data_IF_713657437463
#
_entry.id   IF_713657437463
#
_cell.length_a   1.000
_cell.length_b   1.000
_cell.length_c   1.000
_cell.angle_alpha   90.00
_cell.angle_beta   90.00
_cell.angle_gamma   90.00
#
_symmetry.space_group_name_H-M   'P 1'
#
loop_
_entity.id
_entity.type
_entity.pdbx_description
1 polymer ?
#
# COMPACT_ATOMS: atom_id res chain seq x y z
N UNK A 1 -16.39 -46.53 -51.18
CA UNK A 1 -16.11 -44.44 -52.08
C UNK A 1 -14.57 -43.99 -51.57
N UNK A 2 -13.23 -44.41 -51.27
CA UNK A 2 -12.34 -43.80 -52.14
C UNK A 2 -12.13 -42.29 -52.23
N UNK A 3 -11.11 -41.67 -52.19
CA UNK A 3 -9.59 -42.40 -51.87
C UNK A 3 -9.01 -41.10 -51.24
N UNK A 4 -7.49 -41.36 -50.52
CA UNK A 4 -6.49 -40.97 -50.48
C UNK A 4 -6.13 -39.32 -50.24
N UNK A 5 -5.15 -39.12 -49.77
CA UNK A 5 -3.93 -39.19 -48.89
C UNK A 5 -2.78 -38.05 -49.36
N UNK A 6 -1.51 -38.09 -48.41
CA UNK A 6 0.29 -37.69 -48.91
C UNK A 6 0.21 -36.01 -48.07
N UNK A 7 0.89 -36.19 -47.41
CA UNK A 7 2.27 -36.88 -46.76
C UNK A 7 3.57 -35.55 -46.67
N UNK A 8 4.40 -35.92 -45.64
CA UNK A 8 5.02 -34.40 -45.29
C UNK A 8 6.01 -34.50 -43.86
N UNK A 9 6.17 -35.84 -43.67
CA UNK A 9 7.27 -35.96 -42.35
C UNK A 9 8.68 -35.28 -43.56
N UNK A 10 9.74 -34.61 -42.62
CA UNK A 10 10.97 -34.18 -43.33
C UNK A 10 12.03 -34.53 -41.62
N UNK A 11 11.79 -35.56 -41.54
CA UNK A 11 12.94 -35.89 -40.49
C UNK A 11 14.57 -35.28 -40.93
N UNK A 12 15.18 -34.64 -40.95
CA UNK A 12 16.33 -34.27 -41.26
C UNK A 12 17.10 -34.45 -39.84
N UNK A 13 17.35 -35.88 -39.85
CA UNK A 13 18.63 -36.03 -38.84
C UNK A 13 20.39 -35.47 -39.26
N UNK A 14 20.92 -34.81 -38.63
CA UNK A 14 22.37 -35.19 -38.57
C UNK A 14 23.10 -35.05 -36.98
N UNK A 15 23.78 -36.39 -37.64
CA UNK A 15 24.77 -37.07 -36.90
C UNK A 15 25.64 -36.08 -36.38
N UNK A 16 26.00 -35.77 -34.50
CA UNK A 16 26.67 -34.46 -34.49
C UNK A 16 26.83 -34.71 -32.78
N UNK A 17 26.98 -35.75 -32.19
CA UNK A 17 28.08 -36.51 -31.05
C UNK A 17 29.25 -35.74 -31.20
N UNK A 18 29.48 -34.67 -30.69
CA UNK A 18 30.59 -34.04 -30.12
C UNK A 18 30.80 -34.40 -28.94
N UNK A 19 31.27 -34.90 -28.45
CA UNK A 19 32.13 -35.17 -26.89
C UNK A 19 32.55 -34.09 -26.37
N UNK A 20 32.36 -33.39 -25.72
CA UNK A 20 32.73 -32.20 -25.05
C UNK A 20 33.52 -32.74 -24.08
N UNK A 21 34.35 -32.94 -23.95
CA UNK A 21 35.76 -33.11 -22.75
C UNK A 21 35.57 -32.02 -21.89
N UNK A 22 35.04 -32.27 -20.80
CA UNK A 22 34.96 -31.24 -19.91
C UNK A 22 36.47 -31.42 -19.17
N UNK A 23 37.42 -29.85 -19.10
CA UNK A 23 38.45 -30.02 -18.82
C UNK A 23 38.44 -29.52 -17.57
N UNK A 24 38.58 -29.75 -16.41
CA UNK A 24 38.39 -29.26 -14.88
C UNK A 24 39.59 -28.06 -14.98
N UNK A 25 39.37 -27.31 -13.78
CA UNK A 25 39.38 -26.05 -13.74
C UNK A 25 40.96 -25.83 -13.45
N UNK A 26 41.84 -24.65 -14.26
CA UNK A 26 43.02 -24.28 -13.66
C UNK A 26 42.51 -22.94 -12.55
N UNK A 27 43.31 -23.91 -11.15
CA UNK A 27 43.13 -22.77 -10.02
C UNK A 27 43.73 -21.49 -10.00
N UNK A 28 43.61 -20.26 -9.96
CA UNK A 28 43.91 -19.09 -10.28
C UNK A 28 45.51 -19.23 -9.01
N UNK A 29 46.16 -18.27 -9.15
CA UNK A 29 47.56 -18.40 -8.83
C UNK A 29 47.28 -17.16 -7.58
N UNK A 30 47.32 -16.88 -6.39
CA UNK A 30 47.44 -16.15 -5.47
C UNK A 30 48.59 -14.96 -5.68
N UNK A 31 48.54 -13.93 -6.05
CA UNK A 31 50.38 -12.83 -5.87
C UNK A 31 49.70 -12.26 -4.24
N UNK A 32 50.63 -12.51 -3.67
CA UNK A 32 50.99 -12.21 -2.08
C UNK A 32 51.18 -10.30 -2.44
N UNK A 33 50.54 -9.57 -2.40
CA UNK A 33 50.52 -8.29 -2.58
C UNK A 33 49.19 -7.45 -2.56
N UNK A 34 48.36 -8.00 -1.70
CA UNK A 34 46.96 -6.28 -1.27
C UNK A 34 46.90 -7.12 -0.22
N UNK A 35 47.77 -5.99 1.04
CA UNK A 35 47.48 -5.46 2.42
C UNK A 35 46.52 -4.47 2.98
N UNK A 36 45.85 -5.08 3.46
CA UNK A 36 44.61 -4.30 4.41
C UNK A 36 44.12 -3.28 3.71
N UNK A 37 42.83 -3.53 3.25
CA UNK A 37 41.63 -2.72 3.21
C UNK A 37 40.73 -2.66 3.78
N UNK A 38 40.37 -1.96 5.18
CA UNK A 38 38.90 -2.39 5.63
C UNK A 38 37.92 -2.33 5.00
N UNK A 39 37.47 -3.16 5.44
CA UNK A 39 35.56 -4.00 4.75
C UNK A 39 34.70 -2.95 6.03
N UNK A 40 34.93 -1.17 5.54
CA UNK A 40 33.18 -1.07 5.83
C UNK A 40 32.20 -1.56 5.89
N UNK A 41 31.71 -2.12 6.96
CA UNK A 41 30.10 -2.75 7.22
C UNK A 41 29.35 -1.44 6.92
N UNK A 42 28.56 -1.15 5.75
CA UNK A 42 27.67 -0.35 5.21
C UNK A 42 26.45 -0.35 6.47
N UNK A 43 25.84 0.15 7.03
CA UNK A 43 24.62 -0.26 8.05
C UNK A 43 23.17 0.03 7.28
N UNK A 44 23.04 -1.08 7.81
CA UNK A 44 21.51 -1.54 6.62
C UNK A 44 20.90 -0.18 6.58
N UNK A 45 20.19 -0.07 5.19
CA UNK A 45 19.67 1.23 4.74
C UNK A 45 18.55 1.53 5.53
N UNK A 46 18.54 2.43 6.33
CA UNK A 46 17.91 3.17 6.92
C UNK A 46 16.18 3.68 6.69
N UNK A 47 15.14 3.06 6.99
CA UNK A 47 13.94 3.39 6.62
C UNK A 47 13.89 5.30 7.58
N UNK A 48 12.90 5.53 6.62
CA UNK A 48 12.79 6.97 6.99
C UNK A 48 11.37 7.25 7.72
N UNK A 49 12.24 7.63 9.14
CA UNK A 49 11.39 8.01 10.56
C UNK A 49 11.70 9.23 10.34
N UNK A 50 10.17 9.68 10.03
CA UNK A 50 10.36 11.43 10.30
C UNK A 50 10.38 11.45 12.34
N UNK A 51 11.06 12.07 12.51
CA UNK A 51 12.13 13.07 13.86
C UNK A 51 10.89 13.18 15.16
N UNK A 52 9.71 12.90 14.97
CA UNK A 52 8.40 12.74 15.97
C UNK A 52 7.88 11.40 16.42
N UNK A 53 7.58 11.18 17.36
CA UNK A 53 7.00 10.18 17.67
C UNK A 53 5.65 9.52 17.28
N UNK A 54 5.87 8.27 16.50
CA UNK A 54 4.34 8.37 15.69
C UNK A 54 3.27 7.97 16.85
N UNK A 55 1.96 8.46 16.82
CA UNK A 55 0.93 7.40 17.67
C UNK A 55 0.87 6.22 17.13
N UNK A 56 0.90 5.06 17.76
CA UNK A 56 0.45 3.60 18.14
C UNK A 56 1.24 2.80 17.17
N UNK A 57 1.30 1.98 17.07
CA UNK A 57 1.79 0.53 16.53
C UNK A 57 1.28 0.89 15.19
N UNK A 58 2.46 -0.40 14.41
CA UNK A 58 2.59 -1.33 13.24
C UNK A 58 1.76 -2.29 12.77
N UNK A 59 0.73 -3.00 13.41
CA UNK A 59 0.56 -3.79 13.99
C UNK A 59 -1.19 -3.83 12.92
N UNK A 60 -1.60 -4.66 12.40
CA UNK A 60 -2.86 -4.59 11.69
C UNK A 60 -3.95 -5.12 12.57
N UNK A 61 -5.22 -4.49 12.38
CA UNK A 61 -6.11 -5.25 13.32
C UNK A 61 -6.24 -6.61 13.08
N UNK A 62 -6.74 -7.56 13.80
CA UNK A 62 -6.77 -8.84 13.61
C UNK A 62 -7.70 -9.52 12.60
N UNK A 63 -8.57 -8.88 12.26
CA UNK A 63 -9.70 -8.89 10.89
C UNK A 63 -8.85 -8.61 9.67
N UNK A 64 -7.75 -8.12 9.64
CA UNK A 64 -7.21 -8.04 8.18
C UNK A 64 -5.74 -8.31 8.91
N UNK A 65 -5.12 -8.68 9.59
CA UNK A 65 -4.09 -9.68 9.99
C UNK A 65 -4.16 -10.69 8.75
N UNK A 66 -5.09 -11.77 8.44
CA UNK A 66 -4.84 -12.69 7.48
C UNK A 66 -4.88 -12.51 6.52
N UNK A 67 -5.52 -10.98 6.13
CA UNK A 67 -5.80 -10.91 4.43
C UNK A 67 -4.50 -9.85 3.25
N UNK A 68 -3.55 -9.72 4.62
CA UNK A 68 -2.88 -8.96 3.91
C UNK A 68 -1.39 -10.11 3.83
N UNK A 69 -0.69 -9.41 2.95
CA UNK A 69 1.13 -10.36 3.18
C UNK A 69 2.01 -8.76 3.01
N UNK A 70 3.03 -8.48 4.32
CA UNK A 70 3.74 -7.75 4.08
C UNK A 70 4.89 -7.30 2.90
N UNK A 71 5.27 -6.34 2.18
CA UNK A 71 6.26 -6.44 1.21
C UNK A 71 7.12 -5.46 1.20
N UNK A 72 8.22 -5.36 1.02
CA UNK A 72 8.61 -4.17 0.70
C UNK A 72 9.00 -3.58 -0.93
N UNK A 73 8.11 -2.39 -0.64
CA UNK A 73 8.01 -1.46 -1.71
C UNK A 73 8.21 0.26 -1.35
N UNK A 74 10.11 0.36 -1.62
CA UNK A 74 10.23 1.38 -1.19
C UNK A 74 9.34 2.57 -1.58
N UNK A 75 9.67 3.06 -2.47
CA UNK A 75 9.04 3.87 -3.47
C UNK A 75 7.15 4.54 -3.25
N UNK A 76 6.75 3.16 -3.27
CA UNK A 76 5.15 3.39 -3.08
C UNK A 76 5.07 3.63 -1.67
N UNK A 77 5.96 3.21 -0.23
CA UNK A 77 5.93 3.98 0.87
C UNK A 77 6.48 5.11 1.00
N UNK A 78 7.28 5.67 0.58
CA UNK A 78 7.37 7.24 0.49
C UNK A 78 6.65 8.07 -0.09
N UNK A 79 5.55 7.73 -1.35
CA UNK A 79 4.44 8.40 -2.04
C UNK A 79 3.43 8.36 -0.60
N UNK A 80 3.44 7.84 0.34
CA UNK A 80 2.48 7.55 1.51
C UNK A 80 3.13 8.59 2.73
N UNK A 81 4.06 8.38 3.35
CA UNK A 81 4.28 8.91 4.12
C UNK A 81 4.54 10.49 4.12
N UNK A 82 4.38 11.66 5.17
CA UNK A 82 4.30 13.13 5.37
C UNK A 82 5.13 13.53 6.58
N UNK A 83 5.82 14.75 6.39
CA UNK A 83 5.92 15.31 6.97
C UNK A 83 5.16 15.83 8.03
N UNK A 84 5.43 16.28 9.37
CA UNK A 84 4.62 16.96 10.12
C UNK A 84 3.62 17.74 9.70
N UNK A 85 2.41 18.48 9.87
CA UNK A 85 1.42 18.99 9.60
C UNK A 85 1.07 18.69 8.38
N UNK A 86 1.41 17.40 7.52
CA UNK A 86 0.64 17.45 6.03
C UNK A 86 -0.40 16.46 6.08
N UNK A 87 -0.81 15.83 7.40
CA UNK A 87 -1.66 14.77 7.35
C UNK A 87 -1.95 13.74 6.48
N UNK A 88 -1.26 13.33 6.52
CA UNK A 88 -0.74 11.63 5.94
C UNK A 88 -0.08 10.71 6.65
N UNK A 89 0.32 9.56 6.22
CA UNK A 89 0.57 8.88 7.24
C UNK A 89 2.07 9.03 8.14
N UNK A 90 2.32 8.87 9.38
CA UNK A 90 3.95 8.87 10.27
C UNK A 90 4.50 7.76 9.56
N UNK A 91 3.79 6.84 9.76
CA UNK A 91 4.64 5.30 9.37
C UNK A 91 3.31 4.39 9.02
N UNK A 92 4.24 3.74 8.03
CA UNK A 92 3.50 2.35 7.07
C UNK A 92 4.11 1.35 6.63
N UNK A 93 3.64 0.42 6.06
CA UNK A 93 4.03 -0.83 6.21
C UNK A 93 3.16 -1.16 4.65
N UNK A 94 4.13 -1.81 3.35
CA UNK A 94 3.15 -1.84 2.11
C UNK A 94 2.65 -3.06 2.43
N UNK A 95 1.30 -3.34 1.63
CA UNK A 95 0.91 -5.23 1.80
C UNK A 95 0.46 -5.26 0.34
N UNK A 96 0.72 -6.77 0.37
CA UNK A 96 -0.29 -6.92 -1.14
C UNK A 96 -1.79 -8.08 0.01
N UNK A 97 -2.83 -7.25 -1.13
CA UNK A 97 -4.25 -7.82 -0.65
C UNK A 97 -4.06 -9.95 -1.39
N UNK A 98 -4.39 -10.68 -0.16
CA UNK A 98 -4.47 -12.11 -0.67
C UNK A 98 -5.86 -12.50 -1.62
N UNK A 99 -5.41 -13.42 -2.27
CA UNK A 99 -6.33 -14.45 -3.47
C UNK A 99 -7.68 -14.53 -2.00
N UNK A 100 -8.49 -15.07 -2.50
CA UNK A 100 -9.78 -15.08 -1.89
C UNK A 100 -10.38 -14.68 -0.51
N UNK A 101 -9.63 -12.90 -0.56
CA UNK A 101 -10.39 -12.35 0.78
C UNK A 101 -10.97 -11.60 0.24
N UNK A 102 -11.86 -10.85 0.95
CA UNK A 102 -13.17 -9.85 1.10
C UNK A 102 -12.40 -8.64 2.15
N UNK A 103 -12.06 -7.42 1.10
CA UNK A 103 -11.69 -6.38 2.07
C UNK A 103 -12.27 -5.30 1.42
N UNK A 104 -13.02 -4.56 2.19
CA UNK A 104 -13.75 -3.49 2.44
C UNK A 104 -13.30 -2.32 2.13
N UNK A 105 -12.90 -1.00 1.82
CA UNK A 105 -12.39 0.23 1.90
C UNK A 105 -13.37 1.20 1.84
N UNK A 106 -13.78 2.41 2.38
CA UNK A 106 -14.35 3.44 2.47
C UNK A 106 -13.67 4.45 2.98
N UNK A 107 -14.06 5.56 1.82
CA UNK A 107 -14.02 7.39 1.48
C UNK A 107 -14.61 8.00 1.82
N UNK A 108 -14.45 9.22 2.54
CA UNK A 108 -15.60 9.90 2.19
C UNK A 108 -14.83 11.01 1.63
N UNK A 109 -15.61 11.53 0.90
CA UNK A 109 -14.96 12.54 -0.17
C UNK A 109 -16.07 13.71 -0.54
N UNK A 110 -15.69 14.89 -1.18
CA UNK A 110 -16.39 16.10 -1.73
C UNK A 110 -17.11 15.91 -2.79
N UNK A 111 -18.29 16.29 -2.82
CA UNK A 111 -19.46 15.88 -3.77
C UNK A 111 -19.21 17.04 -5.20
N UNK A 112 -18.85 18.13 -4.28
CA UNK A 112 -18.58 19.23 -5.43
C UNK A 112 -16.99 18.86 -6.27
N UNK A 113 -16.63 17.96 -5.84
CA UNK A 113 -15.09 17.68 -6.58
C UNK A 113 -15.43 16.21 -7.09
N UNK A 114 -16.00 16.17 -8.29
CA UNK A 114 -16.14 14.25 -8.17
C UNK A 114 -14.75 13.68 -8.61
N UNK A 115 -13.46 14.19 -8.92
CA UNK A 115 -12.33 13.53 -9.22
C UNK A 115 -11.75 12.83 -7.74
N UNK A 116 -12.03 13.78 -6.77
CA UNK A 116 -12.31 12.67 -5.13
C UNK A 116 -12.73 12.16 -4.77
N UNK A 117 -13.98 11.16 -5.63
CA UNK A 117 -14.75 9.70 -5.39
C UNK A 117 -13.36 8.66 -5.15
N UNK A 118 -12.46 8.67 -6.24
CA UNK A 118 -11.53 7.34 -5.89
C UNK A 118 -10.07 8.45 -5.71
N UNK A 119 -9.88 9.14 -4.99
CA UNK A 119 -8.97 9.85 -4.37
C UNK A 119 -8.25 8.43 -3.49
N UNK A 120 -6.63 8.80 -2.86
CA UNK A 120 -5.63 7.90 -2.56
C UNK A 120 -5.64 7.26 -1.06
N UNK A 121 -6.94 8.29 -0.21
CA UNK A 121 -6.81 7.85 1.12
C UNK A 121 -7.99 7.26 1.42
N UNK A 122 -8.14 6.14 2.16
CA UNK A 122 -9.09 4.92 2.47
C UNK A 122 -9.09 4.99 4.20
N UNK A 123 -10.22 4.32 4.60
CA UNK A 123 -10.71 3.75 5.64
C UNK A 123 -10.59 2.28 5.57
N UNK A 124 -10.19 1.31 6.48
CA UNK A 124 -10.78 0.07 6.57
C UNK A 124 -12.01 -0.33 6.98
N UNK A 125 -12.30 1.00 8.01
CA UNK A 125 -13.94 0.59 8.74
C UNK A 125 -14.53 2.05 8.06
N UNK A 126 -16.20 1.46 8.43
CA UNK A 126 -17.10 2.55 8.38
C UNK A 126 -17.16 3.48 8.99
N UNK A 127 -16.92 4.42 8.61
CA UNK A 127 -16.66 6.28 9.60
C UNK A 127 -18.27 5.85 10.33
N UNK A 128 -18.09 6.09 12.05
CA UNK A 128 -18.95 5.90 13.09
C UNK A 128 -19.04 6.80 13.77
N UNK A 129 -19.76 7.42 14.44
CA UNK A 129 -19.80 8.74 15.53
C UNK A 129 -19.91 10.42 15.14
N UNK A 130 -19.32 10.84 16.05
CA UNK A 130 -19.06 12.26 15.46
C UNK A 130 -18.07 12.44 14.47
N UNK A 131 -18.60 13.17 13.38
CA UNK A 131 -17.69 13.85 12.44
C UNK A 131 -16.83 14.23 12.66
N UNK A 132 -16.56 15.28 14.33
CA UNK A 132 -15.48 15.80 14.27
C UNK A 132 -14.27 15.07 14.81
N UNK A 133 -14.70 13.67 15.90
CA UNK A 133 -13.69 12.38 15.72
C UNK A 133 -12.89 11.76 14.42
N UNK A 134 -14.05 11.38 13.52
CA UNK A 134 -13.51 10.66 12.11
C UNK A 134 -12.44 11.84 11.49
N UNK A 135 -12.98 13.63 12.13
CA UNK A 135 -12.07 14.25 10.98
C UNK A 135 -10.40 14.07 11.95
N UNK A 136 -10.55 14.28 13.00
CA UNK A 136 -9.06 14.33 14.09
C UNK A 136 -8.28 12.68 13.72
N UNK A 137 -9.17 11.45 13.89
CA UNK A 137 -8.93 10.43 13.51
C UNK A 137 -7.98 10.10 12.19
N UNK A 138 -8.35 10.52 11.11
CA UNK A 138 -7.67 10.60 9.92
C UNK A 138 -7.32 12.02 9.05
N UNK A 139 -6.93 12.94 10.39
CA UNK A 139 -6.31 14.43 9.79
C UNK A 139 -7.17 14.76 8.45
N UNK A 140 -8.56 14.62 8.31
CA UNK A 140 -9.58 15.38 7.65
C UNK A 140 -9.81 16.68 7.41
N UNK A 141 -8.68 17.93 7.45
CA UNK A 141 -9.42 19.40 7.02
C UNK A 141 -10.35 19.53 6.62
N UNK A 142 -11.41 20.47 7.05
CA UNK A 142 -12.86 20.49 6.71
C UNK A 142 -12.54 20.94 5.40
N UNK A 143 -11.58 22.20 5.03
CA UNK A 143 -11.29 23.00 3.63
C UNK A 143 -10.65 21.33 2.70
N UNK A 144 -10.31 20.62 3.43
CA UNK A 144 -10.14 19.19 1.65
C UNK A 144 -11.67 18.87 1.69
N UNK A 145 -12.32 18.63 2.62
CA UNK A 145 -13.63 17.62 2.09
C UNK A 145 -14.74 18.15 3.27
N UNK A 146 -15.87 18.42 2.59
CA UNK A 146 -17.04 18.39 3.20
C UNK A 146 -17.62 16.95 4.33
N UNK A 147 -17.35 16.14 3.74
CA UNK A 147 -17.64 14.57 4.03
C UNK A 147 -18.94 14.35 3.49
N UNK A 148 -19.74 14.82 2.49
CA UNK A 148 -21.20 14.83 2.41
C UNK A 148 -21.41 13.66 1.36
N UNK A 149 -20.10 12.83 0.93
CA UNK A 149 -20.58 11.43 0.28
C UNK A 149 -19.93 10.66 1.03
N UNK A 150 -20.35 9.07 0.97
CA UNK A 150 -19.00 8.02 1.44
C UNK A 150 -18.99 7.46 -0.14
N UNK A 151 -18.18 6.01 -0.16
CA UNK A 151 -17.88 5.45 -0.89
C UNK A 151 -17.14 4.41 -0.13
N UNK A 152 -18.21 2.84 -0.40
CA UNK A 152 -17.56 1.50 -0.17
C UNK A 152 -16.88 1.10 -1.63
N UNK A 153 -15.82 0.37 -1.42
CA UNK A 153 -15.48 -0.26 -2.43
C UNK A 153 -14.56 -1.86 -2.06
N UNK A 154 -14.85 -2.76 -2.81
CA UNK A 154 -13.67 -3.95 -2.34
C UNK A 154 -12.17 -3.56 -3.73
N UNK A 155 -12.07 -4.33 -2.41
CA UNK A 155 -9.99 -4.09 -3.11
C UNK A 155 -9.69 -5.51 -3.69
N UNK A 156 -9.27 -5.18 -5.15
CA UNK A 156 -8.93 -6.61 -6.20
C UNK A 156 -7.90 -7.49 -4.90
N UNK A 157 -7.57 -8.61 -5.07
CA UNK A 157 -6.81 -9.43 -4.86
C UNK A 157 -5.53 -9.29 -5.78
N UNK A 158 -4.34 -9.13 -5.04
CA UNK A 158 -2.52 -8.49 -5.39
C UNK A 158 -2.58 -6.99 -5.40
N UNK A 159 -3.69 -5.69 -5.09
CA UNK A 159 -3.46 -4.66 -5.07
C UNK A 159 -2.28 -4.91 -3.90
N UNK A 160 -1.47 -3.31 -4.27
CA UNK A 160 -0.60 -2.85 -3.05
C UNK A 160 -1.27 -1.99 -2.24
N UNK A 161 -1.14 -1.69 -1.06
CA UNK A 161 -1.22 -0.69 -0.23
C UNK A 161 -0.38 0.01 0.39
N UNK A 162 -0.89 0.99 1.35
CA UNK A 162 0.18 0.85 2.47
C UNK A 162 -1.04 1.57 3.46
N UNK A 163 -0.22 0.77 4.89
CA UNK A 163 -1.40 0.72 5.87
C UNK A 163 -0.28 1.23 7.13
N UNK A 164 -0.95 2.36 7.69
CA UNK A 164 -0.51 2.97 8.56
C UNK A 164 -0.61 3.71 9.58
N UNK A 165 -0.15 4.55 10.65
CA UNK A 165 -0.89 5.81 11.74
C UNK A 165 -0.93 6.59 10.69
N UNK A 166 -1.73 7.95 11.61
CA UNK A 166 -2.03 9.26 10.83
C UNK A 166 -0.79 10.27 11.26
N UNK A 167 -0.30 11.23 10.42
CA UNK A 167 0.54 12.09 10.53
C UNK A 167 -0.11 13.43 11.03
N UNK A 168 -0.06 14.37 11.86
CA UNK A 168 -0.52 15.85 12.43
C UNK A 168 -0.78 16.43 10.98
N UNK A 169 -1.74 17.42 11.25
CA UNK A 169 -2.58 18.27 9.77
C UNK A 169 -2.89 19.69 10.38
N UNK A 170 -1.71 20.53 9.97
CA UNK A 170 -2.40 22.05 10.25
C UNK A 170 -3.37 22.51 9.39
N UNK A 171 -4.47 22.56 9.82
CA UNK A 171 -5.77 22.86 8.90
C UNK A 171 -5.90 24.03 8.90
N UNK A 172 -5.62 25.15 10.10
CA UNK A 172 -5.52 26.70 9.96
C UNK A 172 -5.11 27.22 11.15
N UNK A 173 -5.02 28.42 11.64
CA UNK A 173 -4.36 28.81 12.65
C UNK A 173 -5.26 28.46 13.96
N UNK A 174 -6.37 27.91 13.95
CA UNK A 174 -7.25 27.34 15.08
C UNK A 174 -7.15 26.20 14.82
N UNK A 175 -7.03 25.27 14.14
CA UNK A 175 -7.34 23.86 14.04
C UNK A 175 -6.37 22.83 13.55
N UNK A 176 -5.56 22.21 14.36
CA UNK A 176 -4.47 21.48 14.12
C UNK A 176 -4.93 20.01 14.96
N UNK A 177 -4.71 19.13 13.80
CA UNK A 177 -4.93 17.65 14.41
C UNK A 177 -3.39 17.12 14.91
N UNK A 178 -3.56 16.45 15.95
CA UNK A 178 -2.56 15.77 16.54
C UNK A 178 -2.10 14.07 15.33
N UNK A 179 -0.96 13.69 15.69
CA UNK A 179 -0.65 12.36 15.10
C UNK A 179 -2.02 11.31 15.74
N UNK A 180 -2.32 10.33 14.97
CA UNK A 180 -3.40 9.41 15.03
C UNK A 180 -3.12 7.90 14.90
N UNK A 181 -3.34 7.18 16.17
CA UNK A 181 -3.05 5.62 15.92
C UNK A 181 -4.17 4.93 14.85
N UNK A 182 -4.90 5.54 14.34
CA UNK A 182 -5.88 5.20 13.55
C UNK A 182 -5.39 4.16 12.59
N UNK A 183 -5.53 3.49 11.62
CA UNK A 183 -5.05 2.92 10.76
C UNK A 183 -5.83 3.38 9.42
N UNK A 184 -5.12 4.19 8.50
CA UNK A 184 -5.16 4.77 7.18
C UNK A 184 -4.82 3.82 5.93
N UNK A 185 -5.67 3.83 5.25
CA UNK A 185 -4.97 3.24 3.59
C UNK A 185 -4.69 3.79 2.79
N UNK A 186 -3.54 3.75 2.29
CA UNK A 186 -2.89 4.69 0.52
C UNK A 186 -3.06 3.79 -0.75
N UNK A 187 -4.17 4.27 -1.64
CA UNK A 187 -3.57 3.60 -2.80
C UNK A 187 -3.22 4.48 -3.31
N UNK A 188 -2.28 4.21 -4.24
CA UNK A 188 -1.76 5.27 -5.21
C UNK A 188 -2.59 5.02 -6.50
N UNK A 189 -3.20 3.80 -7.02
CA UNK A 189 -3.90 3.50 -8.32
C UNK A 189 -5.36 3.10 -8.06
N UNK A 190 -6.27 4.16 -7.29
CA UNK A 190 -7.96 3.28 -6.65
C UNK A 190 -8.68 3.14 -7.57
N UNK A 191 -8.24 3.40 -8.65
CA UNK A 191 -9.60 3.17 -10.13
C UNK A 191 -8.95 1.93 -10.61
N UNK A 192 -7.67 1.51 -10.80
CA UNK A 192 -7.23 0.29 -10.91
C UNK A 192 -7.41 -0.61 -10.06
N UNK A 193 -7.49 -0.58 -9.20
CA UNK A 193 -7.35 -1.73 -7.73
C UNK A 193 -8.79 -1.47 -6.87
N UNK A 194 -9.91 -0.90 -7.50
CA UNK A 194 -10.83 -0.88 -6.95
C UNK A 194 -12.12 -1.43 -7.50
N UNK A 195 -13.30 -2.45 -6.97
CA UNK A 195 -14.03 -2.31 -8.00
C UNK A 195 -15.14 -2.61 -7.01
N UNK A 196 -16.76 -2.80 -7.34
CA UNK A 196 -18.08 -3.50 -7.13
C UNK A 196 -18.28 -1.96 -5.89
N UNK A 197 -17.97 -0.62 -6.07
CA UNK A 197 -18.15 0.23 -5.96
C UNK A 197 -19.43 1.00 -5.25
N UNK A 198 -20.31 1.18 -4.31
CA UNK A 198 -21.33 1.87 -4.37
C UNK A 198 -20.77 3.38 -3.24
N UNK A 199 -21.96 4.18 -3.51
CA UNK A 199 -21.77 5.44 -3.23
C UNK A 199 -22.61 5.99 -2.25
N UNK A 200 -23.22 6.50 -1.34
CA UNK A 200 -23.92 6.70 -0.26
C UNK A 200 -23.99 9.00 -0.20
N UNK A 201 -25.10 9.05 0.21
CA UNK A 201 -24.97 10.12 1.16
C UNK A 201 -24.79 10.60 2.47
N UNK A 202 -24.23 11.33 2.95
CA UNK A 202 -24.36 12.12 4.28
C UNK A 202 -25.27 12.27 4.47
N UNK A 203 -26.48 12.03 5.58
CA UNK A 203 -27.08 12.27 5.89
C UNK A 203 -26.87 12.62 7.77
N UNK A 204 -27.92 13.35 8.14
CA UNK A 204 -28.33 13.59 9.54
C UNK A 204 -28.82 12.64 10.91
N UNK A 205 -27.94 12.25 11.63
CA UNK A 205 -28.21 11.40 12.91
C UNK A 205 -27.86 12.35 13.84
N UNK A 206 -29.06 12.97 15.00
CA UNK A 206 -28.68 13.73 15.85
C UNK A 206 -28.71 12.33 17.62
N UNK A 207 -27.46 12.97 18.07
CA UNK A 207 -27.17 12.31 19.53
C UNK A 207 -27.69 13.09 20.50
N UNK A 208 -28.13 12.44 21.50
CA UNK A 208 -28.15 13.61 22.79
C UNK A 208 -26.88 13.45 23.51
N UNK A 209 -26.48 15.28 24.04
CA UNK A 209 -25.17 15.17 25.00
C UNK A 209 -25.60 14.51 26.00
N UNK A 210 -24.77 13.46 26.58
CA UNK A 210 -24.50 12.88 27.59
C UNK A 210 -23.52 13.96 28.28
N UNK A 211 -24.00 14.41 29.57
CA UNK A 211 -23.12 14.89 30.75
C UNK A 211 -22.96 14.14 31.70
N UNK A 212 -21.59 13.63 31.84
CA UNK A 212 -21.43 12.41 33.03
C UNK A 212 -21.01 13.31 34.40
#
# INVERSE_FOLDING_TARGET
MLKNAITGILILSCSGCALLVKKDPIPPEIDPADVDVPVLLLPSTATPISTEECAGDMELPVEFSRKFTAVSAPELLAQSIGEPDEGRLCQGQVYVAKQNTKILLFRAWNSTNPASKLGEWWALKSPRGQIAEYRSDYQICYQWSPLDKLTLCSLKAGAKVVIGTGQSATCSDYLEYPTSEKKQVYLANADADLFDCTSYNAEFNWTPIINN
#
